data_IF_006037853663
#
_entry.id   IF_006037853663
#
_cell.length_a   1.000
_cell.length_b   1.000
_cell.length_c   1.000
_cell.angle_alpha   90.00
_cell.angle_beta   90.00
_cell.angle_gamma   90.00
#
_symmetry.space_group_name_H-M   'P 1'
#
loop_
_entity.id
_entity.type
_entity.pdbx_description
1 polymer ?
#
# COMPACT_ATOMS: atom_id res chain seq x y z
N UNK A 1 -28.49 2.25 5.22
CA UNK A 1 -26.86 2.48 5.72
C UNK A 1 -26.44 3.44 3.63
N UNK A 2 -26.01 4.29 3.95
CA UNK A 2 -26.13 5.29 2.85
C UNK A 2 -24.87 4.51 1.94
N UNK A 3 -25.27 4.23 0.16
CA UNK A 3 -24.75 4.29 -0.58
C UNK A 3 -23.21 4.76 -0.49
N UNK A 4 -22.15 4.67 -0.32
CA UNK A 4 -21.17 4.86 -0.35
C UNK A 4 -20.39 4.86 -1.86
N UNK A 5 -20.67 6.05 -3.11
CA UNK A 5 -19.78 6.01 -3.60
C UNK A 5 -18.56 5.01 -3.62
N UNK A 6 -18.03 4.57 -4.70
CA UNK A 6 -17.29 2.89 -4.27
C UNK A 6 -15.89 3.96 -4.25
N UNK A 7 -15.24 4.64 -3.35
CA UNK A 7 -14.26 5.23 -2.97
C UNK A 7 -14.43 5.76 -1.94
N UNK A 8 -13.68 5.52 -0.86
CA UNK A 8 -13.43 6.07 0.81
C UNK A 8 -12.61 7.34 0.74
N UNK A 9 -13.37 8.59 1.08
CA UNK A 9 -11.96 9.36 1.02
C UNK A 9 -11.24 9.91 2.37
N UNK A 10 -10.00 9.65 2.45
CA UNK A 10 -9.38 9.91 4.20
C UNK A 10 -9.01 11.70 3.52
N UNK A 11 -8.87 12.14 2.97
CA UNK A 11 -8.45 13.55 2.76
C UNK A 11 -7.27 13.99 3.81
N UNK A 12 -6.25 13.09 3.94
CA UNK A 12 -5.23 13.16 5.30
C UNK A 12 -4.49 14.01 4.57
N UNK A 13 -3.78 15.00 5.00
CA UNK A 13 -2.80 16.33 4.56
C UNK A 13 -1.40 15.34 4.90
N UNK A 14 -0.23 15.36 4.08
CA UNK A 14 1.04 14.65 4.31
C UNK A 14 2.10 15.38 3.11
N UNK A 15 2.89 15.68 4.16
CA UNK A 15 3.83 16.90 3.96
C UNK A 15 5.33 15.97 4.47
N UNK A 16 6.35 15.99 3.51
CA UNK A 16 7.56 15.40 3.97
C UNK A 16 8.80 16.22 2.87
N UNK A 17 10.02 16.74 3.78
CA UNK A 17 10.95 16.93 3.00
C UNK A 17 11.78 16.04 3.31
N UNK A 18 12.52 15.85 1.87
CA UNK A 18 13.52 15.00 1.91
C UNK A 18 15.02 15.68 1.50
N UNK A 19 16.28 15.59 1.81
CA UNK A 19 17.48 15.80 1.29
C UNK A 19 18.45 14.56 0.74
N UNK A 20 18.96 14.66 -0.49
CA UNK A 20 19.59 13.48 -1.04
C UNK A 20 20.51 14.14 -1.75
N UNK A 21 21.74 13.47 -1.45
CA UNK A 21 23.06 13.60 -2.53
C UNK A 21 22.94 13.17 -3.98
N UNK A 22 21.88 11.79 -4.10
CA UNK A 22 21.91 11.10 -5.66
C UNK A 22 20.55 10.13 -5.49
N UNK A 23 20.44 10.15 -6.66
CA UNK A 23 18.84 10.04 -6.93
C UNK A 23 18.33 8.51 -7.07
N UNK A 24 19.52 7.75 -6.39
CA UNK A 24 19.57 6.23 -6.22
C UNK A 24 18.93 5.91 -5.21
N UNK A 25 17.88 5.46 -5.19
CA UNK A 25 16.67 4.92 -4.79
C UNK A 25 15.72 6.09 -4.26
N UNK A 26 15.44 6.57 -5.24
CA UNK A 26 13.90 7.59 -5.09
C UNK A 26 12.93 6.91 -4.33
N UNK A 27 12.56 8.14 -4.11
CA UNK A 27 11.39 7.85 -3.08
C UNK A 27 10.04 7.08 -2.97
N UNK A 28 9.77 6.17 -2.32
CA UNK A 28 8.46 4.89 -2.72
C UNK A 28 7.55 5.73 -1.08
N UNK A 29 6.20 5.33 -1.66
CA UNK A 29 5.42 5.63 -0.58
C UNK A 29 5.08 4.15 -0.44
N UNK A 30 4.44 3.58 0.70
CA UNK A 30 4.60 2.47 1.33
C UNK A 30 3.36 2.73 2.28
N UNK A 31 2.27 1.71 1.54
CA UNK A 31 0.85 2.36 2.59
C UNK A 31 -0.38 0.79 3.15
N UNK A 32 -0.16 0.55 4.21
CA UNK A 32 -0.60 -0.04 4.99
C UNK A 32 -2.14 0.05 5.32
N UNK A 33 -3.02 -0.45 4.85
CA UNK A 33 -4.50 -0.18 5.35
C UNK A 33 -4.97 -1.20 5.80
N UNK A 34 -5.38 -0.91 7.34
CA UNK A 34 -6.34 -1.77 8.23
C UNK A 34 -7.30 -0.91 8.29
N UNK A 35 -8.44 -2.03 8.77
CA UNK A 35 -10.08 -2.32 9.21
C UNK A 35 -10.17 -2.63 10.27
N UNK A 36 -11.15 -2.25 11.23
CA UNK A 36 -11.94 -2.07 12.26
C UNK A 36 -13.05 -3.08 12.14
N UNK A 37 -13.26 -4.32 12.59
CA UNK A 37 -14.42 -4.97 12.12
C UNK A 37 -15.67 -4.67 12.99
N UNK A 38 -16.71 -5.22 13.07
CA UNK A 38 -17.93 -4.94 13.97
C UNK A 38 -17.59 -5.36 15.62
N UNK A 39 -16.57 -6.13 15.96
CA UNK A 39 -15.89 -6.01 16.79
C UNK A 39 -14.93 -5.74 17.31
N UNK A 40 -14.56 -4.49 16.98
CA UNK A 40 -13.61 -3.64 17.33
C UNK A 40 -11.96 -4.20 16.85
N UNK A 41 -11.86 -5.16 16.60
CA UNK A 41 -10.64 -6.25 16.10
C UNK A 41 -10.08 -5.31 15.06
N UNK A 42 -8.53 -5.10 15.26
CA UNK A 42 -8.14 -4.41 13.96
C UNK A 42 -7.78 -6.01 12.80
N UNK A 43 -7.75 -4.95 11.11
CA UNK A 43 -7.07 -6.91 10.50
C UNK A 43 -7.11 -5.68 9.56
N UNK A 44 -5.95 -6.51 8.90
CA UNK A 44 -5.14 -6.31 7.66
C UNK A 44 -6.09 -6.07 6.25
N UNK A 45 -6.13 -4.97 5.70
CA UNK A 45 -6.51 -4.94 4.22
C UNK A 45 -5.92 -5.03 3.18
N UNK A 46 -4.94 -4.72 3.67
CA UNK A 46 -3.68 -4.84 2.20
C UNK A 46 -2.89 -3.71 2.35
N UNK A 47 -1.81 -4.19 1.88
CA UNK A 47 -0.13 -2.99 1.57
C UNK A 47 0.49 -2.82 0.53
N UNK A 48 1.03 -1.72 0.04
CA UNK A 48 1.03 -0.79 -1.20
C UNK A 48 2.05 -0.52 -1.20
N UNK A 49 3.06 -0.67 -2.16
CA UNK A 49 4.42 0.24 -2.61
C UNK A 49 4.01 1.07 -3.70
N UNK A 50 4.47 2.20 -3.63
CA UNK A 50 4.87 2.63 -5.28
C UNK A 50 5.55 3.60 -5.28
N UNK A 51 6.50 4.05 -6.09
CA UNK A 51 7.21 4.99 -6.34
C UNK A 51 6.17 6.47 -6.92
N UNK A 52 7.34 7.31 -6.24
CA UNK A 52 7.01 8.72 -5.95
C UNK A 52 7.07 9.10 -7.75
N UNK A 53 6.15 9.62 -8.22
CA UNK A 53 7.32 10.20 -9.84
C UNK A 53 7.82 11.53 -9.98
N UNK A 54 8.34 11.77 -10.96
CA UNK A 54 9.35 12.76 -10.66
C UNK A 54 8.06 14.09 -10.76
N UNK A 55 9.29 15.30 -9.74
CA UNK A 55 8.48 16.45 -10.12
C UNK A 55 8.03 16.79 -11.31
N UNK A 56 6.83 17.48 -11.62
CA UNK A 56 6.02 17.31 -12.51
C UNK A 56 5.77 19.49 -12.45
N UNK A 57 4.91 20.36 -13.26
CA UNK A 57 3.95 21.25 -13.21
C UNK A 57 2.87 20.75 -13.01
N UNK A 58 2.30 20.90 -11.54
CA UNK A 58 1.01 20.61 -10.77
C UNK A 58 0.53 19.48 -10.19
N UNK A 59 -0.53 19.20 -9.62
CA UNK A 59 -1.02 17.79 -8.93
C UNK A 59 -0.63 16.64 -9.67
N UNK A 60 -0.51 15.61 -8.98
CA UNK A 60 0.11 14.57 -9.79
C UNK A 60 -1.00 13.06 -9.22
N UNK A 61 -1.37 12.27 -9.58
CA UNK A 61 -2.06 11.08 -8.90
C UNK A 61 -1.45 9.95 -9.27
N UNK A 62 -1.17 9.34 -8.09
CA UNK A 62 -0.88 7.61 -8.12
C UNK A 62 -2.02 7.14 -7.32
N UNK A 63 -2.11 6.07 -8.24
CA UNK A 63 -2.98 4.57 -7.67
C UNK A 63 -1.84 3.87 -7.29
N UNK A 64 -2.03 3.22 -5.94
CA UNK A 64 -0.89 2.36 -5.19
C UNK A 64 -1.95 1.04 -4.39
N UNK A 65 -1.80 -0.09 -5.97
CA UNK A 65 -2.49 -1.22 -6.23
C UNK A 65 -2.16 -2.13 -4.66
N UNK A 66 -2.85 -2.37 -3.88
CA UNK A 66 -2.51 -3.19 -2.59
C UNK A 66 -3.13 -4.69 -2.64
N UNK A 67 -1.93 -5.53 -2.08
CA UNK A 67 -2.56 -7.13 -1.50
C UNK A 67 -2.70 -7.00 -0.66
N UNK A 68 -2.92 -8.50 0.07
CA UNK A 68 -2.35 -9.12 0.98
C UNK A 68 -2.28 -10.55 1.28
N UNK A 69 -1.15 -11.05 2.15
CA UNK A 69 -0.99 -12.06 2.39
C UNK A 69 -2.52 -12.83 2.35
N UNK A 70 -2.50 -14.40 2.22
CA UNK A 70 -3.41 -15.54 2.25
C UNK A 70 -3.15 -16.36 2.96
N UNK A 71 -3.58 -16.92 3.30
CA UNK A 71 -3.58 -19.18 3.69
C UNK A 71 -3.82 -19.49 2.66
N UNK A 72 -2.39 -20.43 2.01
CA UNK A 72 -2.41 -21.24 1.10
C UNK A 72 -2.56 -22.47 1.51
N UNK A 73 -3.35 -23.28 0.90
CA UNK A 73 -3.65 -24.92 1.43
C UNK A 73 -4.35 -25.45 -0.49
N UNK A 74 -3.66 -27.01 -0.61
CA UNK A 74 -3.83 -27.64 -1.83
C UNK A 74 -5.13 -27.40 -1.57
N UNK A 75 -5.96 -28.26 -0.42
CA UNK A 75 -7.55 -28.97 -0.42
C UNK A 75 -8.59 -27.60 -0.25
N UNK A 76 -9.34 -27.40 -1.32
CA UNK A 76 -10.15 -26.37 -1.38
C UNK A 76 -11.60 -26.19 -0.30
N UNK A 77 -12.03 -27.19 0.06
CA UNK A 77 -12.19 -27.64 1.67
C UNK A 77 -11.59 -26.69 2.73
N UNK A 78 -10.39 -26.35 2.68
CA UNK A 78 -9.63 -25.97 3.63
C UNK A 78 -9.44 -24.37 3.74
N UNK A 79 -9.46 -24.15 2.44
CA UNK A 79 -9.47 -22.54 1.97
C UNK A 79 -11.05 -21.88 1.95
N UNK A 80 -11.99 -22.40 2.08
CA UNK A 80 -13.49 -22.51 1.85
C UNK A 80 -13.86 -21.91 4.17
N UNK A 81 -13.34 -23.41 4.50
CA UNK A 81 -13.46 -23.05 5.61
C UNK A 81 -12.52 -22.19 6.29
N UNK A 82 -11.14 -21.70 5.84
CA UNK A 82 -11.01 -20.79 6.62
C UNK A 82 -11.14 -18.59 6.06
N UNK A 83 -11.56 -19.05 4.75
CA UNK A 83 -12.33 -17.76 4.28
C UNK A 83 -13.79 -17.68 5.15
N UNK A 84 -14.60 -18.43 5.69
CA UNK A 84 -15.33 -18.43 6.20
C UNK A 84 -14.84 -18.27 7.92
N UNK A 85 -14.10 -18.55 8.45
CA UNK A 85 -13.59 -18.48 9.67
C UNK A 85 -12.90 -16.98 9.72
N UNK A 86 -12.05 -16.70 8.53
CA UNK A 86 -12.04 -15.23 8.52
C UNK A 86 -12.84 -14.17 8.88
N UNK A 87 -13.99 -14.12 8.13
CA UNK A 87 -15.46 -13.30 8.08
C UNK A 87 -16.08 -13.64 9.01
N UNK A 88 -15.98 -14.23 10.10
CA UNK A 88 -16.38 -14.86 11.94
C UNK A 88 -15.51 -14.04 12.79
N UNK A 89 -14.59 -14.81 13.12
CA UNK A 89 -13.37 -14.53 13.76
C UNK A 89 -12.24 -14.11 13.41
N UNK A 90 -12.00 -13.07 11.96
CA UNK A 90 -11.14 -12.22 11.81
C UNK A 90 -9.87 -13.28 11.58
N UNK A 91 -8.93 -12.16 11.64
CA UNK A 91 -7.31 -12.68 11.93
C UNK A 91 -6.58 -13.10 10.62
N UNK A 92 -6.67 -12.12 9.60
CA UNK A 92 -5.61 -12.26 8.30
C UNK A 92 -4.34 -12.02 9.17
N UNK A 93 -3.95 -12.86 7.83
CA UNK A 93 -2.06 -13.11 8.04
C UNK A 93 -1.42 -11.69 7.93
N UNK A 94 -0.89 -11.34 8.98
CA UNK A 94 0.10 -10.21 9.12
C UNK A 94 1.07 -10.32 8.73
N UNK A 95 2.32 -9.54 8.08
CA UNK A 95 3.56 -9.88 8.18
C UNK A 95 4.50 -9.46 9.07
N UNK A 96 5.18 -10.21 9.42
CA UNK A 96 6.09 -10.47 10.73
C UNK A 96 7.08 -9.09 10.35
N UNK A 97 7.37 -9.24 9.06
CA UNK A 97 8.23 -8.14 8.76
C UNK A 97 8.14 -7.09 7.81
N UNK A 98 8.07 -5.55 8.32
CA UNK A 98 7.23 -4.69 7.33
C UNK A 98 8.51 -4.53 6.47
N UNK A 99 9.29 -4.58 6.24
CA UNK A 99 10.55 -4.25 5.40
C UNK A 99 10.02 -5.20 4.01
N UNK A 100 9.84 -6.41 3.44
CA UNK A 100 8.61 -7.17 3.11
C UNK A 100 7.63 -5.81 1.89
N UNK A 101 7.60 -4.85 2.92
CA UNK A 101 6.14 -4.15 2.00
C UNK A 101 6.58 -3.18 0.50
N UNK A 102 8.08 -2.93 1.06
CA UNK A 102 8.97 -2.30 1.12
C UNK A 102 9.90 -2.27 -0.54
N UNK A 103 10.03 -4.06 -0.52
CA UNK A 103 11.15 -4.73 -1.40
C UNK A 103 9.65 -5.57 -2.15
N UNK A 104 9.77 -5.67 -3.33
CA UNK A 104 8.96 -6.47 -4.60
C UNK A 104 10.31 -7.84 -4.29
N UNK A 105 11.45 -7.79 -4.15
CA UNK A 105 12.06 -9.25 -4.05
C UNK A 105 11.44 -10.62 -3.20
N UNK A 106 11.03 -10.19 -2.23
CA UNK A 106 11.03 -11.90 -1.32
C UNK A 106 9.21 -12.04 -1.37
N UNK A 107 8.69 -11.07 -2.18
CA UNK A 107 7.22 -11.16 -1.97
C UNK A 107 7.04 -12.53 -3.25
N UNK A 108 7.71 -13.01 -3.56
CA UNK A 108 7.55 -14.45 -4.24
C UNK A 108 7.27 -15.20 -3.46
N UNK A 109 7.81 -15.13 -1.89
CA UNK A 109 7.90 -16.62 -0.66
C UNK A 109 6.68 -16.29 -0.47
N UNK A 110 5.42 -15.75 -0.47
CA UNK A 110 4.30 -15.13 -0.55
C UNK A 110 3.00 -15.38 -0.93
N UNK A 111 2.19 -15.97 -0.54
CA UNK A 111 0.54 -16.54 -1.38
C UNK A 111 0.32 -15.17 -1.15
N UNK A 112 -0.07 -14.38 -1.84
CA UNK A 112 -0.99 -13.39 -1.91
C UNK A 112 -1.73 -12.93 -2.77
N UNK A 113 -2.89 -12.11 -2.38
CA UNK A 113 -3.51 -11.87 -3.36
C UNK A 113 -4.15 -10.13 -3.24
N UNK A 114 -4.64 -9.37 -4.47
CA UNK A 114 -5.50 -7.89 -4.76
C UNK A 114 -5.99 -7.75 -3.58
N UNK A 115 -5.95 -6.64 -3.35
CA UNK A 115 -7.08 -5.92 -2.17
C UNK A 115 -7.28 -4.73 -2.23
N UNK A 116 -7.93 -4.05 -3.52
CA UNK A 116 -8.08 -2.96 -4.27
C UNK A 116 -7.11 -2.13 -4.14
N UNK A 117 -7.12 -0.80 -4.50
CA UNK A 117 -6.03 0.87 -4.75
C UNK A 117 -6.16 1.78 -3.85
N UNK A 118 -5.18 2.15 -3.51
CA UNK A 118 -5.08 3.77 -2.65
C UNK A 118 -4.88 4.83 -3.69
N UNK A 119 -5.65 5.70 -3.69
CA UNK A 119 -5.54 6.89 -4.49
C UNK A 119 -4.72 7.82 -3.88
N UNK A 120 -3.51 8.37 -4.09
CA UNK A 120 -3.06 9.51 -3.42
C UNK A 120 -2.78 10.75 -4.68
N UNK A 121 -3.32 11.62 -4.23
CA UNK A 121 -2.86 13.53 -5.10
C UNK A 121 -1.79 14.11 -4.02
N UNK A 122 -0.70 14.19 -4.67
CA UNK A 122 0.30 14.89 -3.95
C UNK A 122 0.71 15.82 -4.82
N UNK A 123 1.29 17.25 -4.52
CA UNK A 123 2.79 17.88 -5.91
C UNK A 123 3.93 17.84 -5.21
N UNK A 124 5.05 17.21 -6.23
CA UNK A 124 6.10 17.34 -5.63
C UNK A 124 6.82 18.58 -5.97
N UNK A 125 7.75 19.03 -5.10
CA UNK A 125 8.49 20.17 -5.31
C UNK A 125 10.21 19.65 -5.62
N UNK A 126 10.78 20.24 -6.32
CA UNK A 126 12.15 19.85 -6.76
C UNK A 126 13.41 21.34 -6.42
N UNK A 127 13.97 20.86 -5.35
CA UNK A 127 14.79 22.24 -5.80
C UNK A 127 16.50 21.72 -5.71
N UNK A 128 17.21 22.32 -6.79
CA UNK A 128 18.58 22.26 -6.54
C UNK A 128 18.66 20.93 -7.42
N UNK A 129 18.03 19.72 -7.94
CA UNK A 129 18.31 18.92 -8.70
C UNK A 129 18.65 18.87 -10.51
N UNK A 130 18.61 20.36 -11.39
CA UNK A 130 19.00 20.20 -12.26
C UNK A 130 20.37 21.04 -12.06
N UNK A 131 20.86 21.77 -10.85
CA UNK A 131 22.44 22.43 -10.38
C UNK A 131 22.78 21.22 -10.25
N UNK A 132 22.82 20.09 -9.60
CA UNK A 132 23.32 18.87 -8.78
C UNK A 132 23.49 17.62 -10.41
N UNK A 133 22.71 17.83 -11.73
CA UNK A 133 23.09 17.24 -12.90
C UNK A 133 22.40 16.23 -12.15
N UNK A 134 21.34 15.77 -11.34
CA UNK A 134 20.19 14.65 -11.67
C UNK A 134 19.58 14.46 -11.92
N UNK A 135 18.71 15.48 -13.37
CA UNK A 135 17.60 14.82 -13.79
C UNK A 135 17.93 15.83 -15.47
N UNK A 136 17.68 15.53 -16.32
CA UNK A 136 17.84 15.74 -17.38
C UNK A 136 17.08 17.07 -18.04
#
# INVERSE_FOLDING_TARGET
MQQLDGDVPWNFPIDVHYSFSSIQGWPKISVQVWQVDGYGRKDICGYGMAYLPMASQGEQEIEVYTWRPTFWHPSLFVRLYQGLRLLFMGGSPVLRDNALIHGNEERFKLHTIGSGKVKLRFNIFTRGMKQANMVF
#
